data_IF_790752558419
#
_entry.id   IF_790752558419
#
_cell.length_a   1.000
_cell.length_b   1.000
_cell.length_c   1.000
_cell.angle_alpha   90.00
_cell.angle_beta   90.00
_cell.angle_gamma   90.00
#
_symmetry.space_group_name_H-M   'P 1'
#
loop_
_entity.id
_entity.type
_entity.pdbx_description
1 polymer ?
#
# COMPACT_ATOMS: atom_id res chain seq x y z
N UNK A 1 -24.92 4.24 -5.21
CA UNK A 1 -23.39 4.68 -4.74
C UNK A 1 -22.84 4.85 -4.01
N UNK A 2 -22.70 4.70 -2.80
CA UNK A 2 -22.00 5.62 -2.06
C UNK A 2 -20.32 5.29 -1.82
N UNK A 3 -19.17 5.98 -2.33
CA UNK A 3 -17.84 5.64 -1.89
C UNK A 3 -17.77 6.22 -0.77
N UNK A 4 -16.93 5.29 -0.19
CA UNK A 4 -16.41 5.62 1.42
C UNK A 4 -14.36 5.19 1.09
N UNK A 5 -14.11 6.82 1.16
CA UNK A 5 -12.31 6.41 1.19
C UNK A 5 -12.31 5.80 2.34
N UNK A 6 -11.02 5.30 2.24
CA UNK A 6 -10.19 4.87 3.12
C UNK A 6 -8.70 4.58 2.87
N UNK A 7 -8.01 5.21 4.02
CA UNK A 7 -6.43 4.93 3.83
C UNK A 7 -5.63 4.33 4.29
N UNK A 8 -4.88 3.28 3.74
CA UNK A 8 -3.90 2.45 4.16
C UNK A 8 -2.60 3.18 4.51
N UNK A 9 -2.10 3.42 5.92
CA UNK A 9 -0.66 3.63 5.99
C UNK A 9 0.28 2.74 6.31
N UNK A 10 0.83 3.05 5.33
CA UNK A 10 1.93 1.86 5.25
C UNK A 10 3.55 2.55 5.54
N UNK A 11 4.33 1.68 6.40
CA UNK A 11 5.99 1.68 6.44
C UNK A 11 6.78 0.94 5.69
N UNK A 12 7.91 1.40 5.47
CA UNK A 12 9.08 0.65 4.66
C UNK A 12 10.28 1.00 5.75
N UNK A 13 11.12 0.24 6.13
CA UNK A 13 12.02 -0.02 6.84
C UNK A 13 12.93 0.24 5.70
N UNK A 14 14.00 0.66 5.84
CA UNK A 14 15.42 1.22 5.07
C UNK A 14 16.68 1.47 5.59
N UNK A 15 17.58 0.80 4.70
CA UNK A 15 19.01 0.38 5.85
C UNK A 15 19.86 0.84 4.14
N UNK A 16 20.38 2.39 4.60
CA UNK A 16 21.46 2.30 3.66
C UNK A 16 22.60 2.60 3.81
N UNK A 17 23.15 1.08 3.40
CA UNK A 17 24.95 0.76 4.03
C UNK A 17 25.46 1.03 3.07
N UNK A 18 25.26 2.23 1.96
CA UNK A 18 26.21 2.87 1.14
C UNK A 18 26.94 3.97 1.44
N UNK A 19 27.95 4.51 0.99
CA UNK A 19 28.55 5.47 1.82
C UNK A 19 28.24 7.10 1.17
N UNK A 20 26.81 6.99 -0.12
CA UNK A 20 26.39 8.33 -0.84
C UNK A 20 25.26 8.27 -0.18
N UNK A 21 24.29 9.13 0.05
CA UNK A 21 22.79 9.53 0.01
C UNK A 21 22.06 9.14 -0.95
N UNK A 22 21.04 8.10 -0.85
CA UNK A 22 20.49 7.23 -1.46
C UNK A 22 18.89 8.42 -1.30
N UNK A 23 18.71 9.06 -3.04
CA UNK A 23 17.27 9.06 -3.15
C UNK A 23 16.36 8.35 -3.59
N UNK A 24 15.03 8.44 -2.88
CA UNK A 24 13.79 7.71 -3.38
C UNK A 24 13.04 8.66 -4.66
N UNK A 25 13.20 8.18 -5.59
CA UNK A 25 12.64 8.68 -7.32
C UNK A 25 11.23 8.33 -7.17
N UNK A 26 10.82 6.99 -6.97
CA UNK A 26 9.44 6.84 -7.03
C UNK A 26 8.75 5.23 -6.08
N UNK A 27 7.71 5.50 -5.30
CA UNK A 27 7.02 4.33 -4.80
C UNK A 27 5.98 3.76 -5.83
N UNK A 28 5.53 2.80 -6.17
CA UNK A 28 4.61 2.48 -6.91
C UNK A 28 3.79 0.96 -6.25
N UNK A 29 2.75 0.94 -6.06
CA UNK A 29 2.22 0.08 -5.06
C UNK A 29 0.93 -0.95 -6.04
N UNK A 30 1.25 -2.12 -5.26
CA UNK A 30 -0.08 -3.12 -6.24
C UNK A 30 -0.94 -3.82 -4.79
N UNK A 31 -2.01 -4.23 -4.96
CA UNK A 31 -2.42 -4.34 -3.97
C UNK A 31 -2.93 -5.87 -4.25
N UNK A 32 -3.72 -6.91 -4.11
CA UNK A 32 -4.43 -8.09 -4.54
C UNK A 32 -5.62 -8.38 -3.04
N UNK A 33 -6.22 -8.57 -3.55
CA UNK A 33 -7.68 -9.14 -2.75
C UNK A 33 -6.95 -10.76 -2.28
N UNK A 34 -7.20 -11.41 -1.40
CA UNK A 34 -7.08 -12.49 -1.06
C UNK A 34 -7.86 -13.23 -0.13
N UNK A 35 -8.93 -12.10 0.94
CA UNK A 35 -9.80 -13.11 0.86
C UNK A 35 -11.21 -11.95 0.57
N UNK A 36 -12.35 -12.46 0.57
CA UNK A 36 -13.69 -11.71 0.41
C UNK A 36 -14.85 -12.32 1.53
N UNK A 37 -15.09 -11.42 2.02
CA UNK A 37 -16.07 -11.77 2.95
C UNK A 37 -17.30 -11.10 2.94
N UNK A 38 -18.66 -11.46 2.86
CA UNK A 38 -20.08 -11.12 2.74
C UNK A 38 -20.47 -10.28 1.05
N UNK A 39 -20.80 -9.49 1.15
CA UNK A 39 -21.12 -8.98 -0.25
C UNK A 39 -20.13 -8.28 -0.90
N UNK A 40 -18.56 -8.03 -0.32
CA UNK A 40 -17.65 -7.34 -1.12
C UNK A 40 -17.75 -7.40 -2.60
N UNK A 41 -18.12 -6.33 -2.69
CA UNK A 41 -17.98 -5.52 -4.41
C UNK A 41 -17.01 -5.73 -4.82
N UNK A 42 -16.15 -6.71 -4.99
CA UNK A 42 -14.93 -7.31 -5.58
C UNK A 42 -14.71 -8.85 -5.78
N UNK A 43 -13.82 -8.98 -6.51
CA UNK A 43 -13.39 -10.56 -6.29
C UNK A 43 -11.91 -11.10 -5.93
N UNK A 44 -12.10 -12.63 -5.97
CA UNK A 44 -10.35 -12.82 -5.03
C UNK A 44 -9.52 -12.68 -6.20
N UNK A 45 -8.29 -12.51 -5.93
CA UNK A 45 -7.35 -12.35 -6.67
C UNK A 45 -7.56 -11.35 -7.42
N UNK A 46 -8.58 -10.49 -7.24
CA UNK A 46 -8.53 -8.93 -8.04
C UNK A 46 -7.47 -7.86 -7.60
N UNK A 47 -6.89 -7.38 -8.58
CA UNK A 47 -5.44 -6.22 -8.54
C UNK A 47 -6.14 -4.97 -8.95
N UNK A 48 -5.28 -3.81 -7.97
CA UNK A 48 -5.23 -2.77 -7.88
C UNK A 48 -3.91 -2.15 -7.87
N UNK A 49 -3.43 -1.19 -8.18
CA UNK A 49 -2.18 -0.10 -7.90
C UNK A 49 -1.88 1.23 -8.75
N UNK A 50 -0.78 1.51 -8.29
CA UNK A 50 -1.00 2.90 -8.72
C UNK A 50 0.12 3.16 -8.28
N UNK A 51 0.62 5.25 -7.68
CA UNK A 51 1.58 5.74 -7.44
C UNK A 51 1.59 6.44 -6.19
N UNK A 52 2.11 6.30 -5.02
CA UNK A 52 2.28 6.97 -3.98
C UNK A 52 3.23 8.60 -4.47
N UNK A 53 2.03 9.51 -4.32
CA UNK A 53 2.53 10.75 -4.45
C UNK A 53 3.35 10.78 -3.33
N UNK A 54 3.05 11.01 -1.82
CA UNK A 54 3.47 11.62 -0.72
C UNK A 54 4.21 10.81 0.37
N UNK A 55 4.99 10.70 0.20
CA UNK A 55 6.54 9.76 1.52
C UNK A 55 7.03 10.61 1.93
N UNK A 56 7.72 10.28 2.82
CA UNK A 56 8.40 11.00 3.59
C UNK A 56 9.61 9.90 4.33
N UNK A 57 10.89 9.81 4.74
CA UNK A 57 11.50 10.96 3.46
C UNK A 57 11.77 10.82 2.26
N UNK A 58 12.48 11.30 1.90
CA UNK A 58 12.84 11.66 0.25
C UNK A 58 13.84 10.95 -0.47
N UNK A 59 14.96 10.68 1.20
CA UNK A 59 16.29 10.52 0.98
C UNK A 59 16.53 9.66 2.11
N UNK A 60 17.46 9.27 1.81
CA UNK A 60 17.81 8.42 3.05
C UNK A 60 20.06 8.60 3.02
N UNK A 61 20.53 9.39 4.49
CA UNK A 61 21.92 9.66 4.43
C UNK A 61 22.88 8.55 4.48
N UNK A 62 23.87 8.35 3.85
CA UNK A 62 24.65 7.93 3.58
C UNK A 62 25.12 6.71 5.39
N UNK A 63 25.64 5.27 5.32
CA UNK A 63 25.48 4.43 6.42
C UNK A 63 23.98 4.84 6.70
N UNK A 64 23.28 5.45 6.98
CA UNK A 64 22.16 5.81 7.94
C UNK A 64 20.77 4.46 7.31
N UNK A 65 19.94 4.73 8.64
CA UNK A 65 18.24 3.86 8.64
C UNK A 65 17.26 5.05 8.40
N UNK A 66 16.28 4.99 7.84
CA UNK A 66 15.25 5.33 7.94
C UNK A 66 13.69 4.80 8.15
N UNK A 67 12.86 5.31 8.63
CA UNK A 67 11.53 4.93 8.72
C UNK A 67 11.09 5.27 7.15
N UNK A 68 10.52 4.75 5.97
CA UNK A 68 9.49 5.64 5.12
C UNK A 68 8.22 5.60 5.23
N UNK A 69 7.41 6.47 5.47
CA UNK A 69 6.05 6.35 5.93
C UNK A 69 5.37 6.91 5.12
N UNK A 70 3.97 6.61 4.28
CA UNK A 70 3.02 7.22 3.33
C UNK A 70 1.69 6.21 3.18
N UNK A 71 0.62 7.07 2.97
CA UNK A 71 -0.44 6.60 2.70
C UNK A 71 -0.81 6.38 1.23
N UNK A 72 -1.61 5.25 0.88
CA UNK A 72 -2.14 4.64 -0.30
C UNK A 72 -3.93 5.06 0.22
N UNK A 73 -4.11 5.72 -0.95
CA UNK A 73 -5.43 6.27 -1.64
C UNK A 73 -6.82 5.13 -1.73
N UNK A 74 -7.44 4.55 -0.87
CA UNK A 74 -8.72 3.25 -1.15
C UNK A 74 -9.61 4.17 -1.61
N UNK A 75 -10.63 3.40 -2.49
CA UNK A 75 -11.80 3.63 -2.56
C UNK A 75 -12.76 2.45 -2.33
N UNK A 76 -13.64 2.28 -1.92
CA UNK A 76 -14.21 1.31 -1.76
C UNK A 76 -15.74 1.56 -2.19
N UNK A 77 -16.65 0.88 -2.89
CA UNK A 77 -18.13 1.41 -3.74
C UNK A 77 -18.99 0.38 -3.56
N UNK A 78 -20.02 0.36 -1.93
CA UNK A 78 -20.72 -0.67 -1.84
C UNK A 78 -21.98 -0.19 -3.22
N UNK A 79 -22.28 -2.03 -3.25
CA UNK A 79 -23.67 -2.26 -4.09
C UNK A 79 -24.57 -2.26 -2.95
N UNK A 80 -25.62 -1.83 -3.36
CA UNK A 80 -26.96 -2.64 -2.72
C UNK A 80 -27.17 -1.87 -1.11
N UNK A 81 -27.76 -2.87 -0.07
CA UNK A 81 -28.03 -2.31 1.00
C UNK A 81 -27.36 -3.29 1.71
N UNK A 82 -26.56 -2.85 2.52
CA UNK A 82 -25.47 -4.03 3.26
C UNK A 82 -26.39 -4.55 4.76
N UNK A 83 -26.35 -5.90 4.81
CA UNK A 83 -27.46 -6.52 6.06
C UNK A 83 -26.64 -7.15 7.07
N UNK A 84 -25.66 -7.35 6.70
CA UNK A 84 -24.09 -7.70 7.66
C UNK A 84 -22.99 -7.74 7.12
N UNK A 85 -21.89 -7.80 8.36
CA UNK A 85 -20.74 -7.45 8.13
C UNK A 85 -19.73 -8.09 6.78
N UNK A 86 -19.15 -6.70 5.86
CA UNK A 86 -18.83 -7.36 4.87
C UNK A 86 -17.62 -6.44 4.47
N UNK A 87 -16.27 -7.60 4.26
CA UNK A 87 -14.63 -6.86 3.72
C UNK A 87 -13.99 -7.32 3.15
N UNK A 88 -12.95 -6.98 2.68
CA UNK A 88 -11.78 -7.76 1.67
C UNK A 88 -10.59 -7.86 2.92
N UNK A 89 -9.61 -8.56 2.63
CA UNK A 89 -8.44 -8.85 2.62
C UNK A 89 -7.47 -8.47 1.22
N UNK A 90 -6.37 -7.68 2.11
CA UNK A 90 -5.92 -7.30 0.80
C UNK A 90 -4.16 -7.91 0.91
N UNK A 91 -3.42 -7.82 0.33
CA UNK A 91 -1.95 -7.89 0.26
C UNK A 91 -1.54 -6.95 -0.45
N UNK A 92 -0.58 -6.45 0.09
CA UNK A 92 0.45 -5.05 -1.04
C UNK A 92 1.48 -5.57 -1.43
N UNK A 93 1.75 -5.55 -2.23
CA UNK A 93 3.55 -5.09 -2.95
C UNK A 93 4.26 -3.58 -3.51
N UNK A 94 5.13 -3.55 -3.12
CA UNK A 94 5.77 -2.08 -3.83
C UNK A 94 6.56 -2.21 -3.87
N UNK A 95 7.16 -1.64 -5.24
CA UNK A 95 8.54 -1.45 -6.09
C UNK A 95 8.87 0.12 -6.02
N UNK A 96 9.59 0.26 -5.28
CA UNK A 96 10.65 1.26 -4.95
C UNK A 96 11.85 1.62 -6.09
N UNK A 97 12.04 2.73 -6.54
CA UNK A 97 12.57 3.22 -7.55
C UNK A 97 13.52 4.13 -6.77
N UNK A 98 15.24 3.65 -6.86
CA UNK A 98 15.76 4.88 -5.76
C UNK A 98 16.99 5.27 -7.14
N UNK A 99 18.05 6.09 -6.50
CA UNK A 99 19.56 6.76 -7.05
C UNK A 99 20.28 5.06 -7.01
N UNK A 100 20.19 4.19 -6.02
CA UNK A 100 21.04 3.58 -6.18
C UNK A 100 20.49 1.63 -6.35
N UNK A 101 19.21 1.71 -7.06
CA UNK A 101 18.51 0.90 -7.87
C UNK A 101 17.04 0.73 -7.61
N UNK A 102 16.28 -0.37 -8.07
CA UNK A 102 14.79 -0.40 -7.56
C UNK A 102 14.67 -1.83 -6.86
N UNK A 103 13.67 -1.76 -6.08
CA UNK A 103 13.60 -2.95 -4.79
C UNK A 103 12.18 -3.15 -5.03
N UNK A 104 11.87 -4.45 -4.91
CA UNK A 104 10.20 -4.96 -5.27
C UNK A 104 10.12 -5.72 -3.72
N UNK A 105 8.85 -5.16 -2.98
CA UNK A 105 8.90 -5.62 -1.38
C UNK A 105 7.68 -6.51 -1.47
N UNK A 106 6.89 -7.27 -0.63
CA UNK A 106 5.96 -8.02 -0.09
C UNK A 106 5.52 -7.05 1.55
N UNK A 107 4.24 -6.83 1.35
CA UNK A 107 3.91 -6.53 2.85
C UNK A 107 3.79 -8.02 3.48
N UNK A 108 4.57 -7.69 5.19
CA UNK A 108 4.00 -8.71 5.95
C UNK A 108 3.13 -8.61 6.09
N UNK A 109 2.18 -7.68 6.36
CA UNK A 109 0.64 -8.03 6.72
C UNK A 109 0.15 -7.90 5.72
N UNK A 110 -1.34 -8.98 6.12
CA UNK A 110 -2.42 -8.50 5.62
C UNK A 110 -3.52 -7.22 5.70
N UNK A 111 -3.85 -6.62 4.91
CA UNK A 111 -4.88 -5.11 5.35
C UNK A 111 -6.10 -5.47 4.86
N UNK A 112 -7.28 -5.32 5.90
CA UNK A 112 -8.88 -5.41 6.15
C UNK A 112 -9.47 -4.12 5.61
N UNK A 113 -10.15 -4.40 5.04
CA UNK A 113 -11.13 -3.07 4.56
C UNK A 113 -12.18 -3.49 4.52
N UNK A 114 -13.26 -2.69 5.77
CA UNK A 114 -14.83 -2.90 5.90
C UNK A 114 -15.34 -2.19 5.71
N UNK A 115 -16.74 -2.49 4.56
CA UNK A 115 -17.44 -1.53 4.65
C UNK A 115 -18.52 -1.18 5.59
N UNK A 116 -19.42 -0.32 5.88
CA UNK A 116 -20.20 -0.24 7.53
C UNK A 116 -21.28 -1.49 7.01
#
# INVERSE_FOLDING_TARGET
MTNHPYDVNATIDADNFTNNTVTIRSIAETDTAVAIHGDWNGELGAKGGGSVADYSPRSIGAGSKATIRFRIPFQCTDQGTITSSTYGDFKFAFTVTTSAGTFKLDSANKHRLITP
#
